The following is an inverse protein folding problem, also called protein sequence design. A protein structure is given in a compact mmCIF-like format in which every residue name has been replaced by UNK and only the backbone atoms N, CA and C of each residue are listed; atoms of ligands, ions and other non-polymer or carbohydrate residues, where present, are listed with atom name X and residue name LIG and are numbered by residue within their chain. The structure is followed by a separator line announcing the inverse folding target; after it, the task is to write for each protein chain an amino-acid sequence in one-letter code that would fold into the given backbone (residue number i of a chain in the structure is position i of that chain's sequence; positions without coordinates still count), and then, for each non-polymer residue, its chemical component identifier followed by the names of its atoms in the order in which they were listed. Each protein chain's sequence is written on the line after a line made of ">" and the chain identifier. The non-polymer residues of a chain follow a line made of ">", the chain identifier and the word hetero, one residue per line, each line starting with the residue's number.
data_IF_846905749597
#
_entry.id   IF_846905749597
#
_cell.length_a   1.000
_cell.length_b   1.000
_cell.length_c   1.000
_cell.angle_alpha   90.00
_cell.angle_beta   90.00
_cell.angle_gamma   90.00
#
_symmetry.space_group_name_H-M   'P 1'
#
loop_
_entity.id
_entity.type
_entity.pdbx_description
1 polymer ?
#
# COMPACT_ATOMS: atom_id res chain seq x y z
N UNK A 1 10.86 17.15 26.31
CA UNK A 1 11.05 17.73 24.78
C UNK A 1 10.36 18.32 24.10
N UNK A 2 10.98 19.05 23.50
CA UNK A 2 9.20 18.77 22.48
C UNK A 2 9.73 18.17 21.56
N UNK A 3 8.78 17.58 20.68
CA UNK A 3 8.60 16.74 19.67
C UNK A 3 8.84 17.57 18.29
N UNK A 4 9.90 17.65 17.41
CA UNK A 4 10.29 18.72 16.45
C UNK A 4 9.37 18.72 15.06
N UNK A 5 9.03 19.76 15.25
CA UNK A 5 8.48 20.30 13.75
C UNK A 5 8.37 19.26 12.34
N UNK A 6 9.79 18.22 12.28
CA UNK A 6 10.18 17.53 11.37
C UNK A 6 9.05 16.24 11.11
N UNK A 7 8.04 15.93 12.45
CA UNK A 7 6.82 15.36 11.72
C UNK A 7 6.05 15.57 10.49
N UNK A 8 5.95 16.56 10.12
CA UNK A 8 4.68 17.06 9.30
C UNK A 8 5.82 17.04 8.21
N UNK A 9 6.89 17.93 8.28
CA UNK A 9 8.39 17.30 6.79
C UNK A 9 8.26 15.90 6.64
N UNK A 10 8.45 15.03 7.70
CA UNK A 10 8.68 13.75 7.44
C UNK A 10 7.25 12.94 6.85
N UNK A 11 6.28 13.52 7.06
CA UNK A 11 4.84 13.02 6.57
C UNK A 11 4.97 13.47 5.18
N UNK A 12 4.85 14.79 4.64
CA UNK A 12 5.31 15.27 3.17
C UNK A 12 6.39 14.44 2.50
N UNK A 13 7.31 13.71 2.99
CA UNK A 13 8.22 13.05 2.40
C UNK A 13 7.75 11.22 2.20
N UNK A 14 6.94 11.27 2.97
CA UNK A 14 6.52 9.97 2.79
C UNK A 14 5.55 9.12 2.07
N UNK A 15 5.20 10.22 0.96
CA UNK A 15 4.47 10.12 -0.17
C UNK A 15 5.77 9.15 -0.95
N UNK A 16 7.08 9.50 -1.11
CA UNK A 16 7.45 8.42 -2.37
C UNK A 16 8.88 7.88 -1.04
N UNK A 17 8.95 7.94 0.49
CA UNK A 17 9.93 7.35 1.17
C UNK A 17 9.07 6.34 2.10
N UNK A 18 9.19 4.69 2.40
CA UNK A 18 8.62 4.22 3.10
C UNK A 18 8.47 4.93 4.68
N UNK A 19 7.99 5.30 5.14
CA UNK A 19 8.53 4.87 6.89
C UNK A 19 8.14 3.92 7.37
N UNK A 20 8.75 3.47 8.38
CA UNK A 20 9.18 2.12 9.30
C UNK A 20 9.14 2.84 11.08
N UNK A 21 8.15 2.65 12.00
CA UNK A 21 8.00 3.12 12.99
C UNK A 21 8.09 1.66 14.21
N UNK A 22 9.23 1.56 14.67
CA UNK A 22 9.29 0.49 15.77
C UNK A 22 9.11 1.36 17.22
N UNK A 23 7.95 0.64 17.74
CA UNK A 23 7.72 0.67 19.10
C UNK A 23 7.86 -0.48 20.35
N UNK A 24 8.48 -0.43 21.20
CA UNK A 24 9.32 -1.16 21.97
C UNK A 24 7.65 -1.42 23.11
N UNK A 25 7.64 -2.51 23.51
CA UNK A 25 6.31 -2.70 24.83
C UNK A 25 6.78 -1.95 26.17
N UNK A 26 5.15 -1.36 26.45
CA UNK A 26 5.45 -0.11 27.53
C UNK A 26 5.77 1.20 26.89
N UNK A 27 6.15 1.49 25.51
CA UNK A 27 5.74 2.79 25.20
C UNK A 27 5.11 2.70 24.05
N UNK A 28 4.05 3.67 24.81
CA UNK A 28 2.76 3.78 23.76
C UNK A 28 2.82 5.18 23.23
N UNK A 29 3.83 6.28 22.78
CA UNK A 29 4.30 7.20 22.48
C UNK A 29 3.60 7.43 21.03
N UNK A 30 4.16 6.38 19.70
CA UNK A 30 3.38 6.12 18.50
C UNK A 30 2.05 5.77 18.62
N UNK A 31 2.01 5.09 19.50
CA UNK A 31 0.34 5.03 19.41
C UNK A 31 -1.35 6.49 20.11
N UNK A 32 -0.39 7.40 20.45
CA UNK A 32 -0.71 8.44 20.73
C UNK A 32 -0.32 9.58 19.70
N UNK A 33 0.14 9.43 18.23
CA UNK A 33 0.18 10.26 17.65
C UNK A 33 -0.83 9.53 16.01
N UNK A 34 -2.13 9.73 16.43
CA UNK A 34 -2.88 9.22 15.27
C UNK A 34 -2.84 10.01 13.70
N UNK A 35 -1.98 11.14 14.38
CA UNK A 35 -1.49 11.74 12.89
C UNK A 35 -0.31 11.43 12.13
N UNK A 36 0.41 10.40 12.45
CA UNK A 36 1.66 9.57 12.19
C UNK A 36 1.12 8.48 11.75
N UNK A 37 0.13 7.89 12.14
CA UNK A 37 -0.23 6.42 12.14
C UNK A 37 -1.09 6.68 10.95
N UNK A 38 -1.71 7.84 10.26
CA UNK A 38 -2.74 7.91 9.20
C UNK A 38 -1.24 8.41 8.30
N UNK A 39 -0.42 9.25 8.22
CA UNK A 39 0.61 9.04 7.20
C UNK A 39 2.27 8.07 7.04
N UNK A 40 1.75 7.10 7.83
CA UNK A 40 2.27 5.83 7.72
C UNK A 40 1.48 5.10 6.79
N UNK A 41 0.18 5.03 7.61
CA UNK A 41 -0.45 4.43 6.58
C UNK A 41 -0.56 4.46 5.09
N UNK A 42 -0.65 5.81 5.03
CA UNK A 42 -0.38 6.81 3.35
C UNK A 42 0.39 6.54 2.60
N UNK A 43 1.55 6.53 3.03
CA UNK A 43 2.98 6.26 2.91
C UNK A 43 3.40 4.92 2.23
N UNK A 44 2.51 3.79 2.88
CA UNK A 44 2.67 2.85 2.87
C UNK A 44 3.77 1.78 3.87
N UNK A 45 4.16 2.93 4.52
CA UNK A 45 4.73 2.99 5.95
C UNK A 45 3.94 1.64 6.92
N UNK A 46 5.34 1.34 7.96
CA UNK A 46 5.12 -0.17 8.39
C UNK A 46 4.87 0.59 10.06
N UNK A 47 3.67 0.41 11.23
CA UNK A 47 4.37 0.43 12.40
C UNK A 47 4.30 -0.89 13.05
N UNK A 48 5.98 -1.14 13.63
CA UNK A 48 5.65 -2.41 14.58
C UNK A 48 5.99 -2.43 15.84
N UNK A 49 5.34 -3.41 16.49
CA UNK A 49 5.34 -3.40 17.82
C UNK A 49 6.67 -4.49 18.25
N UNK A 50 7.10 -4.33 19.15
CA UNK A 50 8.35 -5.66 19.86
C UNK A 50 8.39 -5.04 21.36
N UNK A 51 8.19 -6.37 22.04
CA UNK A 51 8.57 -6.69 23.19
C UNK A 51 9.64 -6.18 23.83
N UNK A 52 11.05 -6.40 23.54
CA UNK A 52 11.92 -5.89 23.93
C UNK A 52 13.21 -4.81 23.07
N UNK A 53 13.45 -4.17 23.74
CA UNK A 53 14.65 -3.57 22.53
C UNK A 53 15.63 -4.21 22.21
N UNK A 54 15.67 -5.47 22.80
CA UNK A 54 16.83 -6.37 22.13
C UNK A 54 15.99 -6.71 20.65
N UNK A 55 15.37 -6.74 20.87
CA UNK A 55 14.01 -7.49 19.34
C UNK A 55 14.37 -6.31 18.54
N UNK A 56 14.49 -5.14 18.77
CA UNK A 56 14.74 -3.78 17.77
C UNK A 56 15.75 -4.43 16.75
N UNK A 57 16.96 -4.54 16.86
CA UNK A 57 18.42 -5.57 16.53
C UNK A 57 17.73 -6.80 15.58
N UNK A 58 17.07 -7.59 16.17
CA UNK A 58 16.74 -8.98 15.30
C UNK A 58 15.50 -8.13 13.96
N UNK A 59 14.88 -7.21 14.48
CA UNK A 59 14.00 -6.81 13.52
C UNK A 59 14.59 -6.55 12.76
N UNK A 60 15.53 -5.39 12.42
CA UNK A 60 15.97 -4.36 11.41
C UNK A 60 16.98 -5.84 10.53
N UNK A 61 17.85 -6.96 11.08
CA UNK A 61 18.39 -8.11 10.30
C UNK A 61 17.29 -9.09 9.38
N UNK A 62 15.89 -9.03 9.84
CA UNK A 62 14.96 -9.41 9.11
C UNK A 62 14.73 -8.92 7.75
N UNK A 63 14.21 -7.79 8.56
CA UNK A 63 14.28 -6.60 6.73
C UNK A 63 14.99 -6.93 5.71
N UNK A 64 16.24 -7.28 5.96
CA UNK A 64 17.06 -6.64 4.99
C UNK A 64 17.30 -8.21 4.03
N UNK A 65 16.70 -9.38 4.34
CA UNK A 65 16.27 -10.63 3.74
C UNK A 65 14.64 -10.44 3.15
N UNK A 66 13.97 -9.63 3.54
CA UNK A 66 12.33 -9.14 2.92
C UNK A 66 12.76 -8.52 1.41
N UNK A 67 11.74 -9.24 0.55
CA UNK A 67 12.06 -8.33 -0.72
C UNK A 67 11.30 -7.03 -0.68
N UNK A 68 12.26 -6.27 -0.86
CA UNK A 68 11.30 -4.85 -0.78
C UNK A 68 11.50 -3.99 -2.16
N UNK A 69 10.68 -3.31 -2.76
CA UNK A 69 10.10 -2.21 -3.80
C UNK A 69 9.93 -0.78 -3.54
N UNK A 70 9.87 0.37 -3.98
CA UNK A 70 9.56 1.30 -4.05
C UNK A 70 8.92 1.76 -5.42
N UNK A 71 8.26 3.04 -4.99
CA UNK A 71 7.44 3.49 -6.64
C UNK A 71 6.61 2.71 -7.20
N UNK A 72 5.69 1.64 -6.46
CA UNK A 72 5.28 0.56 -6.97
C UNK A 72 3.96 1.03 -7.51
N UNK A 73 3.43 0.58 -8.51
CA UNK A 73 2.24 0.54 -9.15
C UNK A 73 1.61 -0.41 -9.53
N UNK A 74 0.38 -1.03 -8.87
CA UNK A 74 -0.46 -2.17 -9.14
C UNK A 74 -1.81 -1.48 -10.34
N UNK A 75 -1.80 -2.04 -11.34
CA UNK A 75 -2.59 -1.60 -13.01
C UNK A 75 -3.23 -2.57 -12.79
N UNK A 76 -4.60 -2.46 -13.06
CA UNK A 76 -5.66 -3.57 -12.71
C UNK A 76 -6.48 -3.07 -13.76
N UNK A 77 -6.29 -4.40 -14.35
CA UNK A 77 -7.19 -4.45 -16.01
C UNK A 77 -8.43 -5.20 -15.57
N UNK A 78 -9.88 -4.92 -16.09
CA UNK A 78 -11.20 -6.02 -16.47
C UNK A 78 -11.49 -5.73 -17.42
N UNK A 79 -11.72 -7.49 -18.03
CA UNK A 79 -12.59 -7.98 -19.06
C UNK A 79 -14.00 -6.93 -19.04
N UNK A 80 -14.73 -6.51 -19.80
CA UNK A 80 -15.58 -5.67 -20.37
C UNK A 80 -17.01 -6.60 -19.51
N UNK A 81 -17.54 -5.49 -19.15
CA UNK A 81 -18.58 -6.00 -17.90
C UNK A 81 -18.45 -5.88 -16.74
N UNK A 82 -17.10 -5.91 -16.33
CA UNK A 82 -16.27 -6.00 -14.72
C UNK A 82 -15.45 -4.57 -14.50
N UNK A 83 -15.33 -3.95 -12.97
CA UNK A 83 -14.71 -2.80 -13.49
C UNK A 83 -14.57 -2.97 -11.23
N UNK A 84 -13.21 -2.18 -11.00
CA UNK A 84 -12.69 -1.75 -9.88
C UNK A 84 -13.40 -1.06 -9.20
N UNK A 85 -14.39 -0.90 -7.93
CA UNK A 85 -15.49 0.17 -7.58
C UNK A 85 -14.49 0.69 -6.32
N UNK A 86 -13.70 -0.30 -5.61
CA UNK A 86 -12.70 -0.12 -4.71
C UNK A 86 -11.98 -0.53 -4.74
N UNK A 87 -10.81 0.05 -4.20
CA UNK A 87 -9.01 -0.63 -3.66
C UNK A 87 -8.76 0.28 -2.13
N UNK A 88 -7.90 -0.73 -1.35
CA UNK A 88 -7.85 -0.60 -0.23
C UNK A 88 -6.70 -1.56 0.72
N UNK A 89 -6.11 -0.48 1.52
CA UNK A 89 -4.67 -1.52 1.45
C UNK A 89 -3.91 -0.20 2.04
N UNK A 90 -2.17 -0.53 2.65
CA UNK A 90 -1.51 0.25 3.33
C UNK A 90 -1.01 1.07 1.92
N UNK A 91 -0.91 2.23 2.01
CA UNK A 91 -0.23 3.13 0.58
C UNK A 91 -0.90 3.21 -0.84
N UNK A 92 -2.12 2.49 -0.64
CA UNK A 92 -3.24 2.08 -1.82
C UNK A 92 -3.86 3.85 -2.25
N UNK A 93 -3.20 4.17 -3.18
CA UNK A 93 -4.26 5.25 -3.95
C UNK A 93 -4.62 5.07 -5.62
N UNK A 94 -6.25 4.90 -5.66
CA UNK A 94 -6.47 4.68 -6.33
C UNK A 94 -7.05 5.70 -7.52
N UNK A 95 -6.36 5.89 -8.43
CA UNK A 95 -6.48 6.86 -10.04
C UNK A 95 -7.38 5.64 -11.00
N UNK A 96 -8.09 6.63 -11.84
CA UNK A 96 -8.37 5.87 -12.84
C UNK A 96 -8.63 6.77 -14.09
N UNK A 97 -8.09 5.85 -15.04
CA UNK A 97 -7.47 6.73 -16.21
C UNK A 97 -8.24 5.75 -17.11
N UNK A 98 -8.44 6.15 -18.30
CA UNK A 98 -9.11 5.08 -19.30
C UNK A 98 -9.47 3.75 -19.50
N UNK A 99 -10.16 3.44 -18.70
CA UNK A 99 -11.09 2.12 -18.38
C UNK A 99 -10.42 1.17 -17.65
N UNK A 100 -8.70 1.48 -17.48
CA UNK A 100 -8.28 0.88 -16.27
C UNK A 100 -7.92 1.55 -14.76
N UNK A 101 -7.39 0.78 -13.72
CA UNK A 101 -7.46 1.08 -12.38
C UNK A 101 -6.11 1.06 -12.19
N UNK A 102 -5.40 2.29 -11.90
CA UNK A 102 -4.16 2.64 -11.19
C UNK A 102 -4.52 2.47 -9.40
N UNK A 103 -3.27 1.83 -8.76
CA UNK A 103 -3.34 1.93 -7.30
C UNK A 103 -1.68 1.73 -7.29
N UNK A 104 -1.44 3.19 -7.18
CA UNK A 104 -0.21 3.37 -6.05
C UNK A 104 -0.34 3.02 -4.96
N UNK A 105 0.92 2.30 -5.04
CA UNK A 105 1.27 1.22 -3.66
C UNK A 105 2.82 1.94 -2.87
N UNK A 106 2.83 2.39 -1.97
CA UNK A 106 4.37 3.81 -1.67
C UNK A 106 5.76 2.65 -1.35
N UNK A 107 5.47 1.30 -0.60
CA UNK A 107 6.18 0.29 -0.62
C UNK A 107 5.63 -0.88 -0.75
N UNK A 108 6.04 -1.86 -0.95
CA UNK A 108 6.07 -3.55 -1.27
C UNK A 108 7.27 -3.80 -0.13
N UNK A 109 7.00 -3.83 0.92
CA UNK A 109 7.44 -5.05 2.35
C UNK A 109 6.97 -6.14 2.42
N UNK A 110 7.69 -7.13 2.24
CA UNK A 110 7.38 -9.03 2.23
C UNK A 110 6.17 -9.09 1.63
N UNK A 111 5.08 -9.23 1.99
CA UNK A 111 3.52 -9.08 1.13
C UNK A 111 2.84 -8.54 1.57
N UNK A 112 2.79 -7.29 0.49
CA UNK A 112 1.76 -6.21 0.91
C UNK A 112 0.25 -6.81 0.52
N UNK A 113 -0.37 -7.05 1.23
CA UNK A 113 -2.13 -6.58 0.94
C UNK A 113 -2.68 -5.49 0.64
N UNK A 114 -3.28 -5.80 -0.87
CA UNK A 114 -4.24 -4.57 -1.71
C UNK A 114 -5.50 -5.82 -1.42
N UNK A 115 -6.44 -5.00 -1.06
CA UNK A 115 -7.75 -5.41 -1.68
C UNK A 115 -8.34 -4.73 -2.84
N UNK A 116 -9.39 -5.43 -3.53
CA UNK A 116 -9.82 -5.31 -4.49
C UNK A 116 -11.38 -5.15 -4.20
N UNK A 117 -12.46 -4.67 -4.83
CA UNK A 117 -14.25 -4.60 -4.78
C UNK A 117 -14.49 -4.71 -6.25
N UNK A 118 -14.13 -5.69 -6.85
CA UNK A 118 -15.17 -5.26 -8.31
C UNK A 118 -17.00 -5.60 -8.14
N UNK A 119 -17.22 -5.13 -9.33
CA UNK A 119 -18.50 -4.66 -9.66
C UNK A 119 -18.99 -5.16 -11.01
N UNK A 120 -20.21 -5.41 -11.40
CA UNK A 120 -20.56 -5.54 -12.92
C UNK A 120 -20.65 -3.97 -13.27
N UNK A 121 -20.19 -3.98 -14.37
CA UNK A 121 -20.88 -2.60 -15.25
C UNK A 121 -22.07 -2.68 -15.48
N UNK A 122 -23.13 -1.19 -15.33
CA UNK A 122 -24.42 -1.33 -15.85
C UNK A 122 -24.92 -1.48 -17.21
N UNK A 123 -23.84 -1.95 -18.12
CA UNK A 123 -24.40 -1.74 -19.50
C UNK A 123 -25.22 -2.99 -19.91
N UNK A 124 -26.82 -2.65 -20.05
CA UNK A 124 -27.42 -3.66 -20.76
C UNK A 124 -27.10 -4.11 -22.23
N UNK A 125 -26.54 -5.29 -22.68
CA UNK A 125 -25.88 -5.97 -23.71
C UNK A 125 -27.09 -6.16 -24.84
N UNK A 126 -27.13 -4.98 -25.96
CA UNK A 126 -27.94 -5.74 -26.77
C UNK A 126 -27.35 -6.51 -27.75
N UNK A 127 -27.80 -8.39 -27.54
CA UNK A 127 -27.55 -8.93 -28.57
C UNK A 127 -26.33 -9.97 -28.35
N UNK A 128 -25.94 -11.10 -28.59
CA UNK A 128 -25.79 -12.30 -29.26
C UNK A 128 -23.92 -12.14 -29.19
N UNK A 129 -23.10 -11.81 -28.13
CA UNK A 129 -21.69 -12.22 -27.90
C UNK A 129 -21.99 -13.24 -27.05
N UNK A 130 -21.38 -14.15 -27.27
CA UNK A 130 -20.73 -15.45 -26.44
C UNK A 130 -19.96 -14.59 -25.41
N UNK A 131 -20.45 -14.82 -23.97
CA UNK A 131 -20.15 -14.33 -22.99
C UNK A 131 -18.79 -14.54 -22.59
N UNK A 132 -17.48 -14.40 -22.62
CA UNK A 132 -16.24 -14.68 -21.92
C UNK A 132 -16.58 -14.33 -20.67
N UNK A 133 -15.96 -15.39 -19.91
CA UNK A 133 -16.04 -15.60 -18.28
C UNK A 133 -15.21 -14.57 -17.96
N UNK A 134 -15.62 -13.70 -17.15
CA UNK A 134 -15.01 -12.11 -16.50
C UNK A 134 -13.59 -12.57 -16.00
N UNK A 135 -12.69 -11.77 -16.51
CA UNK A 135 -11.47 -11.95 -16.00
C UNK A 135 -10.90 -10.55 -15.77
N UNK A 136 -9.96 -10.48 -14.78
CA UNK A 136 -8.99 -9.61 -14.49
C UNK A 136 -7.76 -10.23 -14.74
N UNK A 137 -6.53 -9.04 -14.84
CA UNK A 137 -4.87 -9.33 -15.23
C UNK A 137 -4.70 -7.44 -14.15
N UNK A 138 -3.70 -8.04 -13.38
CA UNK A 138 -2.69 -6.95 -12.14
C UNK A 138 -1.37 -7.53 -13.38
N UNK A 139 -1.12 -5.96 -13.22
CA UNK A 139 0.22 -5.83 -13.84
C UNK A 139 1.09 -4.74 -12.32
N UNK A 140 1.94 -5.10 -11.87
CA UNK A 140 2.52 -4.73 -11.20
C UNK A 140 4.43 -4.18 -11.55
N UNK A 141 4.33 -2.87 -11.63
CA UNK A 141 5.36 -2.17 -11.78
C UNK A 141 5.91 -1.71 -10.38
N UNK A 142 7.29 -1.82 -10.25
CA UNK A 142 7.93 -0.96 -9.19
C UNK A 142 9.34 -1.54 -9.20
N UNK A 143 10.12 -0.88 -8.57
CA UNK A 143 11.65 -0.34 -8.41
C UNK A 143 12.27 -1.65 -7.48
N UNK A 144 13.17 -2.34 -7.81
CA UNK A 144 13.56 -2.88 -6.69
C UNK A 144 14.82 -2.67 -5.86
N UNK A 145 15.05 -3.25 -4.53
CA UNK A 145 16.32 -2.63 -3.94
C UNK A 145 17.57 -2.70 -4.81
N UNK A 146 17.93 -3.42 -5.93
CA UNK A 146 19.17 -3.63 -6.69
C UNK A 146 19.18 -2.75 -8.17
N UNK A 147 18.37 -2.07 -8.18
CA UNK A 147 18.09 -0.87 -9.49
C UNK A 147 18.02 -1.80 -10.82
#
# INVERSE_FOLDING_TARGET
>A
MPIPNDLETMAAAGKCVPLEVVSVAGTTWALNHPALLRDLARGGGVLRKVEKEEDVLLLFRHRDFLPWGFAATLIVECSPGLQVKKAWGRGVRKQQEDGSVQIEIGCLEGTPLVGLQLAPTKKKSKQGVQDSAPSLTLHLCYTNKHG
#
